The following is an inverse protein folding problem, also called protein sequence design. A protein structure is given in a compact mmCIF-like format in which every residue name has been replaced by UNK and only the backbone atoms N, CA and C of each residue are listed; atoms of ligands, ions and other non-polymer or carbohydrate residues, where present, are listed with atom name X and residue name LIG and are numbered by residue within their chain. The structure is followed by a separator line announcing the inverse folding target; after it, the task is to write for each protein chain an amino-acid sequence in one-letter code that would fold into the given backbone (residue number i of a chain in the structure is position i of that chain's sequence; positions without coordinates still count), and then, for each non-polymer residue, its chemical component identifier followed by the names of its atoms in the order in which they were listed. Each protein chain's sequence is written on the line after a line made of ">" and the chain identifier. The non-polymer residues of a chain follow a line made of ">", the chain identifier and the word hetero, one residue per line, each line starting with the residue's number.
data_IF_986751983125
#
_entry.id   IF_986751983125
#
_cell.length_a   1.000
_cell.length_b   1.000
_cell.length_c   1.000
_cell.angle_alpha   90.00
_cell.angle_beta   90.00
_cell.angle_gamma   90.00
#
_symmetry.space_group_name_H-M   'P 1'
#
loop_
_entity.id
_entity.type
_entity.pdbx_description
1 polymer ?
#
# COMPACT_ATOMS: atom_id res chain seq x y z
N UNK A 1 -1.25 7.90 -0.51
CA UNK A 1 -1.55 7.00 0.40
C UNK A 1 -3.30 6.97 0.62
N UNK A 2 -4.16 6.22 0.96
CA UNK A 2 -5.12 6.72 1.85
C UNK A 2 -5.50 5.72 3.00
N UNK A 3 -6.89 6.12 3.60
CA UNK A 3 -6.87 5.59 5.10
C UNK A 3 -7.86 4.76 4.72
N UNK A 4 -7.95 3.84 5.76
CA UNK A 4 -8.68 2.92 6.47
C UNK A 4 -10.03 3.03 6.41
N UNK A 5 -10.32 4.33 6.48
CA UNK A 5 -11.43 4.96 6.87
C UNK A 5 -12.57 5.49 5.58
N UNK A 6 -11.39 5.48 4.35
CA UNK A 6 -11.98 5.66 3.20
C UNK A 6 -12.70 5.00 2.23
N UNK A 7 -13.76 5.44 1.93
CA UNK A 7 -14.82 4.23 0.89
C UNK A 7 -14.03 3.49 -0.42
N UNK A 8 -14.18 2.29 -0.45
CA UNK A 8 -13.40 1.76 -2.13
C UNK A 8 -13.75 2.62 -3.38
N UNK A 9 -14.78 3.70 -3.30
CA UNK A 9 -15.09 4.83 -4.16
C UNK A 9 -14.12 5.83 -4.34
N UNK A 10 -13.66 6.21 -3.15
CA UNK A 10 -11.95 7.08 -2.99
C UNK A 10 -10.55 6.21 -3.33
N UNK A 11 -10.60 5.05 -3.28
CA UNK A 11 -9.23 4.12 -3.79
C UNK A 11 -10.02 4.66 -4.69
N UNK A 12 -10.99 3.85 -5.50
CA UNK A 12 -11.03 4.20 -6.83
C UNK A 12 -10.16 5.03 -7.70
N UNK A 13 -11.42 6.54 -7.34
CA UNK A 13 -10.96 7.89 -7.58
C UNK A 13 -9.51 8.69 -7.86
N UNK A 14 -8.45 7.98 -6.65
CA UNK A 14 -7.19 8.34 -5.99
C UNK A 14 -6.15 7.29 -6.96
N UNK A 15 -6.68 6.22 -7.17
CA UNK A 15 -6.34 5.49 -8.64
C UNK A 15 -6.20 5.66 -9.62
N UNK A 16 -7.29 5.79 -10.00
CA UNK A 16 -7.69 6.92 -11.28
C UNK A 16 -6.49 8.05 -12.31
N UNK A 17 -6.90 8.82 -10.70
CA UNK A 17 -6.23 10.20 -10.85
C UNK A 17 -4.56 9.97 -10.89
N UNK A 18 -3.89 9.09 -9.68
CA UNK A 18 -2.69 9.60 -9.78
C UNK A 18 -1.91 8.31 -10.76
N UNK A 19 -2.56 7.00 -10.99
CA UNK A 19 -1.67 6.32 -11.97
C UNK A 19 -0.91 5.54 -11.24
N UNK A 20 -0.97 5.19 -9.79
CA UNK A 20 -0.43 4.69 -9.44
C UNK A 20 -0.71 3.27 -9.12
N UNK A 21 0.12 1.87 -9.23
CA UNK A 21 -0.24 0.60 -9.27
C UNK A 21 -0.69 0.10 -7.62
N UNK A 22 0.11 0.94 -6.98
CA UNK A 22 0.10 0.39 -5.50
C UNK A 22 0.47 1.66 -4.47
N UNK A 23 -1.13 1.67 -3.46
CA UNK A 23 -1.23 2.51 -2.93
C UNK A 23 -1.37 2.20 -1.48
N UNK A 24 -0.45 3.08 -0.64
CA UNK A 24 -0.29 2.50 1.00
C UNK A 24 -1.64 2.44 1.49
N UNK A 25 -2.26 2.02 2.21
CA UNK A 25 -3.75 2.18 3.32
C UNK A 25 -3.01 2.20 4.67
N UNK A 26 -3.19 3.60 5.28
CA UNK A 26 -2.63 3.95 6.66
C UNK A 26 -4.54 3.95 7.48
N UNK A 27 -3.79 4.00 9.17
CA UNK A 27 -4.66 3.85 9.77
C UNK A 27 -4.23 5.12 10.95
N UNK A 28 -4.96 6.04 11.07
CA UNK A 28 -4.87 7.07 11.93
C UNK A 28 -3.77 8.36 11.71
N UNK A 29 -2.62 7.76 11.34
CA UNK A 29 -1.44 8.55 11.00
C UNK A 29 -1.03 7.92 9.91
N UNK A 30 -0.44 8.98 8.72
CA UNK A 30 0.68 8.30 7.78
C UNK A 30 1.80 7.46 8.03
N UNK A 31 2.23 7.64 9.90
CA UNK A 31 3.33 7.27 9.98
C UNK A 31 2.47 5.71 10.51
N UNK A 32 1.88 5.17 10.73
CA UNK A 32 0.88 3.68 10.27
C UNK A 32 0.66 3.50 9.39
N UNK A 33 1.36 2.61 8.41
CA UNK A 33 0.96 1.99 7.13
C UNK A 33 0.62 0.43 7.17
N UNK A 34 -0.66 0.26 7.25
CA UNK A 34 -1.24 -0.88 8.08
C UNK A 34 -1.38 -1.91 7.01
N UNK A 35 -1.32 -1.64 5.29
CA UNK A 35 -1.21 -2.22 4.34
C UNK A 35 -0.55 -1.46 2.88
N UNK A 36 -1.32 -2.11 1.76
CA UNK A 36 -0.98 -1.74 0.49
C UNK A 36 -1.75 -2.22 -0.30
N UNK A 37 -2.71 -1.41 -1.00
CA UNK A 37 -4.04 -1.77 -1.83
C UNK A 37 -2.97 -1.82 -3.08
N UNK A 38 -3.55 -3.29 -4.40
CA UNK A 38 -2.78 -3.10 -5.38
C UNK A 38 -3.92 -2.75 -6.50
N UNK A 39 -3.81 -1.62 -7.33
CA UNK A 39 -5.50 -1.12 -8.41
C UNK A 39 -5.18 -2.17 -9.41
N UNK A 40 -4.90 -3.40 -9.61
CA UNK A 40 -4.91 -4.44 -10.48
C UNK A 40 -6.00 -5.33 -9.48
N UNK A 41 -5.88 -5.08 -8.11
CA UNK A 41 -6.79 -6.14 -7.61
C UNK A 41 -8.53 -5.72 -7.11
N UNK A 42 -8.28 -4.05 -7.20
CA UNK A 42 -9.71 -3.49 -7.82
C UNK A 42 -10.63 -4.03 -8.44
N UNK A 43 -9.65 -4.63 -10.00
CA UNK A 43 -10.63 -4.60 -11.41
C UNK A 43 -11.76 -6.07 -10.88
N UNK A 44 -11.48 -6.93 -9.73
CA UNK A 44 -12.08 -8.16 -9.36
C UNK A 44 -13.55 -7.64 -8.90
N UNK A 45 -13.49 -6.73 -7.85
CA UNK A 45 -14.45 -5.80 -7.45
C UNK A 45 -15.34 -5.09 -8.54
N UNK A 46 -14.75 -4.49 -9.72
CA UNK A 46 -15.60 -3.58 -10.21
C UNK A 46 -16.68 -4.73 -11.22
N UNK A 47 -15.79 -5.97 -11.44
CA UNK A 47 -16.54 -6.64 -12.38
C UNK A 47 -17.97 -7.49 -11.55
N UNK A 48 -17.37 -7.73 -9.98
CA UNK A 48 -18.61 -8.20 -9.42
C UNK A 48 -19.79 -7.20 -9.32
N UNK A 49 -20.00 -6.06 -8.83
CA UNK A 49 -20.86 -4.80 -9.02
C UNK A 49 -21.12 -4.82 -7.96
N UNK A 50 -21.44 -5.89 -6.70
CA UNK A 50 -22.30 -6.15 -6.26
C UNK A 50 -21.78 -5.94 -4.60
N UNK A 51 -20.49 -6.09 -4.37
CA UNK A 51 -19.77 -6.31 -3.24
C UNK A 51 -18.64 -4.85 -3.08
N UNK A 52 -19.03 -3.72 -2.32
CA UNK A 52 -17.83 -3.12 -1.79
C UNK A 52 -17.00 -3.73 -0.62
N UNK A 53 -15.35 -4.69 -0.72
CA UNK A 53 -14.85 -4.85 -0.04
C UNK A 53 -14.34 -3.88 1.33
N UNK A 54 -14.43 -4.17 2.18
CA UNK A 54 -13.50 -3.35 3.41
C UNK A 54 -11.84 -3.29 2.86
N UNK A 55 -11.76 -2.20 2.41
CA UNK A 55 -10.38 -2.15 2.20
C UNK A 55 -8.86 -2.63 3.08
N UNK A 56 -9.08 -2.77 4.32
CA UNK A 56 -7.96 -4.25 4.90
C UNK A 56 -8.08 -5.05 4.15
N UNK A 57 -9.27 -5.53 4.38
CA UNK A 57 -9.53 -7.39 3.58
C UNK A 57 -8.84 -7.70 1.79
N UNK A 58 -8.47 -6.30 1.12
CA UNK A 58 -7.87 -6.06 0.29
C UNK A 58 -6.22 -5.72 0.15
N UNK A 59 -6.18 -4.86 1.38
CA UNK A 59 -4.74 -4.73 1.48
C UNK A 59 -3.96 -6.07 1.58
N UNK A 60 -2.84 -5.60 1.26
CA UNK A 60 -1.32 -6.85 1.26
C UNK A 60 -0.78 -6.20 2.14
N UNK A 61 0.29 -6.99 3.09
CA UNK A 61 0.90 -6.32 4.09
C UNK A 61 2.14 -5.79 3.61
N UNK A 62 2.53 -5.12 4.08
CA UNK A 62 3.59 -3.69 3.74
C UNK A 62 4.86 -4.23 4.05
N UNK A 63 5.65 -4.53 2.82
CA UNK A 63 7.12 -4.98 3.09
C UNK A 63 7.89 -3.56 3.51
N UNK A 64 8.15 -3.33 5.04
CA UNK A 64 8.74 -2.73 5.54
C UNK A 64 10.51 -2.86 5.82
N UNK A 65 10.98 -1.58 5.84
CA UNK A 65 12.41 -1.82 5.89
C UNK A 65 12.71 -0.15 6.55
N UNK A 66 14.39 -0.25 7.37
CA UNK A 66 14.67 0.85 8.04
C UNK A 66 15.14 1.63 6.87
N UNK A 67 14.70 2.82 7.63
CA UNK A 67 15.14 4.00 6.53
C UNK A 67 16.75 4.17 6.09
N UNK A 68 17.62 3.50 7.36
CA UNK A 68 18.95 3.31 7.21
C UNK A 68 19.79 2.22 6.07
N UNK A 69 18.70 1.18 5.58
CA UNK A 69 18.81 -0.08 4.83
C UNK A 69 19.75 0.67 3.32
N UNK A 70 21.15 -0.12 3.12
CA UNK A 70 21.43 0.39 2.09
C UNK A 70 20.91 0.23 0.51
N UNK A 71 20.43 0.98 -0.58
CA UNK A 71 20.00 0.80 -1.83
C UNK A 71 20.43 -0.40 -2.60
N UNK A 72 21.42 -1.02 -2.69
CA UNK A 72 21.87 -2.34 -3.29
C UNK A 72 21.41 -3.49 -2.63
N UNK A 73 21.08 -3.44 -0.86
CA UNK A 73 20.87 -4.64 -0.39
C UNK A 73 19.79 -4.56 -0.55
N UNK A 74 18.12 -3.10 -0.30
CA UNK A 74 17.20 -2.84 -0.28
C UNK A 74 16.38 -3.72 -2.22
N UNK A 75 17.33 -3.48 -2.95
CA UNK A 75 17.22 -3.63 -4.68
C UNK A 75 17.06 -5.57 -4.41
N UNK A 76 18.49 -5.95 -4.01
CA UNK A 76 18.26 -7.74 -4.00
C UNK A 76 17.54 -8.34 -3.05
N UNK A 77 16.95 -7.19 -2.17
CA UNK A 77 15.59 -8.17 -1.42
C UNK A 77 14.25 -7.92 -2.26
N UNK A 78 14.22 -6.80 -2.81
CA UNK A 78 12.92 -6.47 -3.54
C UNK A 78 12.62 -7.62 -4.81
N UNK A 79 13.86 -7.37 -5.34
CA UNK A 79 13.98 -8.85 -6.78
C UNK A 79 13.52 -9.94 -5.81
N UNK A 80 14.50 -10.84 -4.36
CA UNK A 80 14.24 -11.60 -4.62
C UNK A 80 13.16 -12.01 -3.72
N UNK A 81 12.51 -10.73 -2.97
CA UNK A 81 11.02 -11.40 -2.70
C UNK A 81 10.26 -11.09 -3.53
N UNK A 82 10.14 -10.58 -4.48
CA UNK A 82 9.35 -10.41 -5.83
C UNK A 82 7.94 -8.92 -5.28
N UNK A 83 8.55 -8.33 -5.02
CA UNK A 83 7.90 -7.07 -4.18
C UNK A 83 8.24 -5.71 -4.92
N UNK A 84 7.96 -4.64 -5.42
CA UNK A 84 8.02 -3.57 -6.31
C UNK A 84 7.75 -2.47 -5.56
N UNK A 85 7.19 -2.14 -3.97
CA UNK A 85 7.65 -1.12 -2.84
C UNK A 85 7.97 -1.61 -1.94
N UNK A 86 8.81 -1.13 -1.14
CA UNK A 86 8.91 -1.17 0.34
C UNK A 86 8.56 0.16 0.88
N UNK A 87 7.84 0.33 2.20
CA UNK A 87 7.83 1.09 3.46
C UNK A 87 8.81 1.69 4.26
N UNK A 88 9.89 2.41 3.71
CA UNK A 88 10.55 2.83 4.48
C UNK A 88 10.05 3.28 6.42
N UNK A 89 10.58 2.67 7.04
CA UNK A 89 10.62 2.99 8.55
C UNK A 89 11.67 4.00 9.54
N UNK A 90 11.47 4.92 10.34
CA UNK A 90 12.16 5.40 10.99
C UNK A 90 12.85 5.24 12.26
N UNK A 91 13.76 5.54 13.18
CA UNK A 91 14.25 4.66 14.65
C UNK A 91 12.76 4.65 15.45
N UNK A 92 12.03 5.29 15.11
CA UNK A 92 10.80 5.41 16.47
C UNK A 92 9.68 4.23 15.51
N UNK A 93 9.40 4.06 14.59
CA UNK A 93 8.82 3.15 14.18
C UNK A 93 7.97 3.80 12.93
N UNK A 94 7.74 4.93 12.90
CA UNK A 94 7.28 5.90 12.14
C UNK A 94 7.44 5.77 10.58
N UNK A 95 6.31 6.07 9.76
CA UNK A 95 7.34 5.70 8.21
C UNK A 95 7.93 6.81 7.91
N UNK A 96 9.00 6.65 7.21
CA UNK A 96 9.66 7.71 6.76
C UNK A 96 9.36 8.11 5.17
N UNK A 97 9.23 6.87 4.15
CA UNK A 97 8.75 7.31 2.67
C UNK A 97 8.37 5.62 2.26
#
# INVERSE_FOLDING_TARGET
>A
AVSTEASFGDVMRLVSKSGFSRIPLYEESLDRIVGVIYAKDLLAYVQNGNVTPHLADIARPPYVVPETKRANELLADLRRDQVHMAIAVDEYGGTAG
#
